data_IF_838466778977
#
_entry.id   IF_838466778977
#
_cell.length_a   1.000
_cell.length_b   1.000
_cell.length_c   1.000
_cell.angle_alpha   90.00
_cell.angle_beta   90.00
_cell.angle_gamma   90.00
#
_symmetry.space_group_name_H-M   'P 1'
#
loop_
_entity.id
_entity.type
_entity.pdbx_description
1 polymer ?
#
# COMPACT_ATOMS: atom_id res chain seq x y z
N UNK A 1 -6.72 6.76 -19.74
CA UNK A 1 -7.07 5.63 -19.00
C UNK A 1 -6.92 4.84 -18.01
N UNK A 2 -6.58 5.19 -16.92
CA UNK A 2 -5.65 4.57 -15.65
C UNK A 2 -6.18 2.96 -16.41
N UNK A 3 -4.91 2.25 -16.24
CA UNK A 3 -4.73 0.73 -16.81
C UNK A 3 -5.80 0.11 -16.51
N UNK A 4 -6.19 -1.23 -16.58
CA UNK A 4 -6.84 -2.16 -15.62
C UNK A 4 -5.93 -2.81 -14.47
N UNK A 5 -5.98 -1.76 -13.45
CA UNK A 5 -5.16 -2.76 -12.23
C UNK A 5 -5.62 -3.82 -11.81
N UNK A 6 -4.78 -4.92 -11.35
CA UNK A 6 -5.55 -5.90 -10.17
C UNK A 6 -4.46 -6.52 -9.01
N UNK A 7 -5.43 -6.88 -8.52
CA UNK A 7 -4.42 -7.52 -7.14
C UNK A 7 -3.29 -8.29 -7.66
N UNK A 8 -3.72 -9.46 -8.67
CA UNK A 8 -2.27 -9.69 -8.95
C UNK A 8 -1.17 -9.22 -9.16
N UNK A 9 -1.42 -8.15 -9.31
CA UNK A 9 -0.15 -6.85 -10.55
C UNK A 9 0.98 -6.83 -8.69
N UNK A 10 0.20 -6.69 -7.96
CA UNK A 10 0.56 -6.43 -6.47
C UNK A 10 1.66 -7.46 -5.87
N UNK A 11 1.63 -8.47 -6.78
CA UNK A 11 2.60 -9.71 -6.11
C UNK A 11 4.35 -9.26 -6.85
N UNK A 12 4.15 -8.57 -8.19
CA UNK A 12 5.41 -8.32 -8.98
C UNK A 12 6.28 -7.17 -8.82
N UNK A 13 5.47 -6.61 -7.83
CA UNK A 13 5.58 -5.04 -7.16
C UNK A 13 7.14 -4.95 -6.58
N UNK A 14 8.14 -3.91 -6.26
CA UNK A 14 8.82 -3.83 -5.61
C UNK A 14 9.02 -4.45 -4.11
N UNK A 15 9.66 -4.47 -3.21
CA UNK A 15 9.38 -4.82 -2.00
C UNK A 15 8.58 -3.65 -1.03
N UNK A 16 8.97 -2.19 -1.28
CA UNK A 16 8.61 -1.35 -0.71
C UNK A 16 7.18 -1.22 -0.73
N UNK A 17 7.47 -1.04 -2.44
CA UNK A 17 5.73 -0.24 -2.78
C UNK A 17 4.48 -1.90 -2.85
N UNK A 18 5.29 -3.02 -2.01
CA UNK A 18 4.48 -4.25 -1.88
C UNK A 18 3.83 -3.54 -0.80
N UNK A 19 5.04 -3.15 0.14
CA UNK A 19 4.38 -3.08 1.72
C UNK A 19 3.36 -1.98 1.35
N UNK A 20 3.45 -1.08 0.84
CA UNK A 20 2.60 0.45 0.51
C UNK A 20 1.26 0.01 0.25
N UNK A 21 1.22 -1.20 -0.73
CA UNK A 21 -0.24 -2.10 -1.56
C UNK A 21 -0.65 -2.92 0.03
N UNK A 22 0.39 -3.56 0.31
CA UNK A 22 -0.23 -4.70 1.24
C UNK A 22 -1.28 -3.85 2.40
N UNK A 23 -0.33 -2.23 3.04
CA UNK A 23 -0.73 -1.54 3.48
C UNK A 23 -2.71 -1.07 3.30
N UNK A 24 -2.47 -0.85 2.36
CA UNK A 24 -3.49 0.19 1.38
C UNK A 24 -4.75 -1.17 1.26
N UNK A 25 -4.92 -2.27 1.00
CA UNK A 25 -5.26 -3.59 0.73
C UNK A 25 -6.03 -3.69 2.35
N UNK A 26 -5.08 -3.98 3.18
CA UNK A 26 -5.84 -4.45 4.58
C UNK A 26 -6.32 -2.86 4.69
N UNK A 27 -6.54 -1.56 5.04
CA UNK A 27 -7.37 -0.62 5.02
C UNK A 27 -8.21 -0.11 4.43
N UNK A 28 -8.09 -0.13 3.11
CA UNK A 28 -9.27 0.32 2.34
C UNK A 28 -8.78 1.89 2.21
N UNK A 29 -8.88 2.82 2.97
CA UNK A 29 -9.04 4.04 3.33
C UNK A 29 -8.38 4.84 4.31
N UNK A 30 -7.17 5.55 4.18
CA UNK A 30 -6.78 6.37 5.41
C UNK A 30 -6.26 7.53 5.36
N UNK A 31 -6.34 8.35 6.51
CA UNK A 31 -5.88 9.90 6.38
C UNK A 31 -4.24 9.98 5.59
N UNK A 32 -3.77 11.28 5.31
CA UNK A 32 -2.49 11.09 4.98
C UNK A 32 -1.52 11.15 5.85
N UNK A 33 -1.83 12.06 7.17
CA UNK A 33 -0.48 11.59 7.88
C UNK A 33 -0.74 10.32 8.66
N UNK A 34 -1.65 9.65 8.96
CA UNK A 34 -1.96 8.11 9.59
C UNK A 34 -1.43 7.04 8.71
N UNK A 35 -1.58 7.29 7.55
CA UNK A 35 -0.91 6.07 6.56
C UNK A 35 0.69 7.05 6.78
N UNK A 36 1.00 7.56 6.65
CA UNK A 36 2.47 8.35 6.10
C UNK A 36 3.36 7.40 7.80
N UNK A 37 2.76 7.65 9.21
CA UNK A 37 3.11 6.90 10.13
C UNK A 37 3.34 5.61 10.51
N UNK A 38 1.76 5.18 10.01
CA UNK A 38 1.91 3.63 10.17
C UNK A 38 2.66 2.92 9.40
N UNK A 39 2.94 3.88 7.80
CA UNK A 39 3.83 2.86 6.75
C UNK A 39 5.03 2.82 7.31
N UNK A 40 5.78 4.23 7.93
CA UNK A 40 7.15 4.36 8.49
C UNK A 40 7.55 3.47 9.44
N UNK A 41 6.27 3.44 10.32
CA UNK A 41 6.95 2.37 11.66
C UNK A 41 7.02 0.57 11.14
N UNK A 42 5.98 0.58 9.85
CA UNK A 42 6.47 -0.90 9.44
C UNK A 42 7.22 -0.85 9.08
N UNK A 43 7.79 0.20 8.05
CA UNK A 43 9.16 -0.08 7.37
C UNK A 43 9.95 -0.65 7.98
N UNK A 44 10.50 0.23 9.38
CA UNK A 44 11.00 0.34 10.59
C UNK A 44 11.32 -1.41 11.07
N UNK A 45 9.84 -1.83 10.89
CA UNK A 45 9.80 -2.84 11.51
C UNK A 45 10.01 -4.31 10.74
N UNK A 46 9.75 -4.30 9.69
CA UNK A 46 10.25 -5.22 8.71
C UNK A 46 11.92 -5.09 8.57
N UNK A 47 12.56 -3.95 9.01
CA UNK A 47 14.00 -4.17 8.55
C UNK A 47 14.57 -4.58 10.04
N UNK A 48 13.75 -4.50 11.06
CA UNK A 48 14.07 -5.07 12.36
C UNK A 48 14.69 -6.21 12.36
N UNK A 49 12.99 -7.06 11.15
CA UNK A 49 12.97 -8.68 11.15
C UNK A 49 13.97 -8.95 10.00
N UNK A 50 14.92 -7.97 9.81
CA UNK A 50 15.67 -8.57 8.65
C UNK A 50 15.67 -8.44 7.22
N UNK A 51 14.50 -7.65 6.87
CA UNK A 51 14.14 -7.29 5.60
C UNK A 51 15.05 -6.37 4.86
N UNK A 52 16.45 -6.57 4.45
CA UNK A 52 17.06 -5.60 3.57
C UNK A 52 16.96 -4.66 2.45
N UNK A 53 17.51 -3.37 2.55
CA UNK A 53 17.35 -2.71 0.84
C UNK A 53 15.65 -2.70 0.62
N UNK A 54 14.97 -2.49 1.82
CA UNK A 54 13.48 -1.46 1.92
C UNK A 54 13.99 0.17 1.22
N UNK A 55 14.98 0.55 1.98
CA UNK A 55 15.29 2.24 1.44
C UNK A 55 16.54 2.49 1.94
N UNK A 56 16.95 3.52 1.56
CA UNK A 56 18.47 3.63 1.30
C UNK A 56 19.09 4.50 2.62
N UNK A 57 18.30 4.57 3.12
CA UNK A 57 18.67 5.09 4.83
C UNK A 57 17.65 4.65 5.60
N UNK A 58 18.04 4.44 6.92
CA UNK A 58 16.72 4.21 7.82
C UNK A 58 16.98 5.39 8.78
N UNK A 59 16.39 6.95 8.28
CA UNK A 59 16.42 7.66 8.68
C UNK A 59 14.47 8.23 8.75
N UNK A 60 13.86 8.94 9.25
CA UNK A 60 12.51 9.15 9.37
C UNK A 60 12.15 9.99 8.23
N UNK A 61 12.94 10.84 7.52
CA UNK A 61 12.68 11.65 6.92
C UNK A 61 13.12 11.03 5.18
N UNK A 62 14.19 9.97 5.26
CA UNK A 62 14.39 9.46 3.91
C UNK A 62 13.36 8.28 3.94
N UNK A 63 12.41 7.59 4.60
CA UNK A 63 11.46 6.74 4.71
C UNK A 63 10.44 7.15 3.91
N UNK A 64 10.18 8.69 5.19
CA UNK A 64 8.65 9.27 4.47
C UNK A 64 8.91 9.82 2.81
N UNK A 65 10.13 10.04 2.71
CA UNK A 65 9.92 10.51 1.22
C UNK A 65 9.95 9.70 0.33
N UNK A 66 10.40 8.04 0.33
CA UNK A 66 10.45 7.17 -0.19
C UNK A 66 8.64 6.45 -0.12
N UNK A 67 8.06 6.85 0.85
CA UNK A 67 6.45 5.77 0.94
C UNK A 67 5.90 7.08 0.27
N UNK A 68 6.40 8.54 -0.11
CA UNK A 68 5.47 9.55 -0.45
C UNK A 68 5.85 9.48 -1.73
N UNK A 69 6.62 9.02 -2.24
CA UNK A 69 7.08 9.15 -3.41
C UNK A 69 6.35 7.68 -4.25
N UNK A 70 5.97 6.30 -3.62
CA UNK A 70 5.90 5.11 -3.91
C UNK A 70 4.32 5.85 -4.06
N UNK A 71 3.38 6.08 -3.00
CA UNK A 71 1.87 6.42 -2.69
C UNK A 71 1.66 7.31 -4.64
N UNK A 72 2.93 8.19 -4.98
CA UNK A 72 2.45 9.43 -5.73
C UNK A 72 2.41 8.11 -6.95
N UNK A 73 3.23 7.20 -7.37
CA UNK A 73 3.10 6.48 -8.35
C UNK A 73 2.11 5.37 -8.17
N UNK A 74 1.72 4.99 -7.37
CA UNK A 74 1.00 4.08 -7.47
C UNK A 74 -1.00 5.14 -7.41
N UNK A 75 -0.79 6.21 -7.16
CA UNK A 75 -2.02 7.30 -7.43
C UNK A 75 -1.99 7.11 -9.24
N UNK A 76 -0.95 7.67 -9.55
CA UNK A 76 -0.98 7.90 -10.73
C UNK A 76 -1.03 6.96 -11.82
N UNK A 77 -0.88 5.48 -11.39
CA UNK A 77 -1.21 4.09 -12.04
C UNK A 77 -2.34 3.77 -11.83
N UNK A 78 -3.07 4.46 -11.04
CA UNK A 78 -5.10 3.91 -10.62
C UNK A 78 -4.51 2.94 -9.64
N UNK A 79 -3.82 2.25 -8.43
CA UNK A 79 -4.13 1.54 -7.81
C UNK A 79 -4.36 2.26 -6.39
N UNK A 80 -4.20 3.84 -6.52
CA UNK A 80 -4.61 4.24 -5.37
C UNK A 80 -5.69 5.74 -5.90
N UNK A 81 -6.61 6.14 -5.18
CA UNK A 81 -6.94 7.44 -5.20
C UNK A 81 -6.87 8.39 -3.83
N UNK A 82 -6.59 10.27 -4.26
CA UNK A 82 -6.31 10.85 -3.43
C UNK A 82 -7.38 11.72 -3.16
N UNK A 83 -7.87 12.11 -1.85
CA UNK A 83 -9.10 13.00 -2.36
C UNK A 83 -9.68 13.52 -0.55
N UNK A 84 -8.95 14.97 -0.51
CA UNK A 84 -9.17 15.50 0.80
C UNK A 84 -8.41 15.33 1.84
N UNK A 85 -6.97 14.87 1.39
CA UNK A 85 -6.62 14.57 3.05
C UNK A 85 -6.18 13.06 3.17
N UNK A 86 -6.91 12.64 2.33
CA UNK A 86 -7.17 10.81 2.29
C UNK A 86 -6.57 10.05 1.03
N UNK A 87 -5.86 8.77 1.30
CA UNK A 87 -5.46 7.72 0.54
C UNK A 87 -6.63 6.88 0.16
N UNK A 88 -7.20 6.39 -0.50
CA UNK A 88 -7.97 5.58 -0.84
C UNK A 88 -7.81 4.20 -2.00
N UNK A 89 -7.65 3.15 -1.75
CA UNK A 89 -8.12 2.36 -2.68
C UNK A 89 -8.82 2.20 -3.56
N UNK A 90 -8.40 2.07 -5.29
CA UNK A 90 -9.29 2.36 -6.19
C UNK A 90 -10.63 1.28 -6.12
N UNK A 91 -11.20 1.95 -6.62
CA UNK A 91 -12.69 1.46 -6.86
C UNK A 91 -12.51 -0.11 -7.49
N UNK A 92 -11.83 0.29 -8.67
CA UNK A 92 -11.44 -1.47 -9.19
C UNK A 92 -10.85 -2.16 -8.59
N UNK A 93 -9.76 -2.09 -7.17
CA UNK A 93 -9.37 -3.13 -6.78
C UNK A 93 -10.12 -3.34 -5.39
N UNK A 94 -10.92 -2.07 -4.99
CA UNK A 94 -12.40 -2.65 -3.93
C UNK A 94 -13.30 -3.97 -4.54
N UNK A 95 -13.89 -3.49 -5.51
CA UNK A 95 -14.74 -4.80 -6.30
C UNK A 95 -14.18 -5.85 -6.51
N UNK A 96 -12.81 -6.17 -6.76
CA UNK A 96 -11.82 -7.33 -6.89
C UNK A 96 -11.76 -7.90 -5.22
N UNK A 97 -11.89 -7.56 -4.29
CA UNK A 97 -11.59 -7.34 -2.96
C UNK A 97 -13.07 -8.09 -2.88
N UNK A 98 -13.90 -7.02 -2.96
CA UNK A 98 -15.62 -7.93 -2.81
C UNK A 98 -15.71 -9.25 -2.99
N UNK A 99 -15.39 -9.01 -4.75
CA UNK A 99 -15.78 -10.74 -5.16
C UNK A 99 -15.11 -11.46 -4.89
N UNK A 100 -13.52 -11.48 -4.13
CA UNK A 100 -13.05 -12.77 -3.79
C UNK A 100 -13.34 -13.07 -2.53
N UNK A 101 -13.47 -12.02 -1.66
CA UNK A 101 -13.31 -12.20 -0.10
C UNK A 101 -15.21 -12.34 0.15
N UNK A 102 -15.51 -11.87 -0.17
CA UNK A 102 -17.41 -11.77 -0.03
C UNK A 102 -17.59 -10.35 0.82
N UNK A 103 -16.35 -10.15 1.47
CA UNK A 103 -16.67 -9.07 2.56
C UNK A 103 -15.99 -8.20 2.37
N UNK A 104 -15.84 -6.73 2.96
CA UNK A 104 -14.77 -6.29 3.18
C UNK A 104 -14.35 -5.85 4.45
N UNK A 105 -13.84 -6.48 5.23
CA UNK A 105 -12.91 -5.97 6.62
C UNK A 105 -11.73 -5.24 6.96
N UNK A 106 -12.06 -4.22 6.75
CA UNK A 106 -10.80 -3.25 7.03
C UNK A 106 -10.29 -3.84 8.45
N UNK A 107 -8.58 -3.89 8.13
CA UNK A 107 -7.75 -3.80 9.56
C UNK A 107 -7.81 -5.40 9.36
N UNK A 108 -8.35 -6.16 8.41
CA UNK A 108 -7.70 -7.50 8.90
C UNK A 108 -6.69 -7.53 7.49
N UNK A 109 -5.64 -8.49 7.68
CA UNK A 109 -4.49 -9.13 6.66
C UNK A 109 -5.31 -9.70 5.55
N UNK A 110 -5.43 -9.70 4.13
CA UNK A 110 -5.82 -10.04 3.30
C UNK A 110 -4.66 -10.70 2.42
N UNK A 111 -4.68 -12.38 2.59
CA UNK A 111 -3.82 -13.33 2.16
C UNK A 111 -3.93 -12.97 0.42
N UNK A 112 -2.49 -12.35 0.05
CA UNK A 112 -2.49 -12.10 -1.27
C UNK A 112 -1.80 -13.67 -2.48
N UNK A 113 -1.33 -14.28 -1.60
CA UNK A 113 -0.94 -15.69 -2.17
C UNK A 113 -1.85 -16.99 -2.14
N UNK A 114 -2.39 -17.16 -1.62
CA UNK A 114 -3.85 -17.97 -1.78
C UNK A 114 -4.67 -17.51 -2.73
N UNK A 115 -3.86 -17.22 -4.05
CA UNK A 115 -4.24 -16.98 -5.13
C UNK A 115 -4.49 -18.18 -6.02
#
# INVERSE_FOLDING_TARGET
MPGDVKLRDILGMGRLERIVMEYFVKNISVGEIIALIELREEVKRRVARGERDLVPELDDVVIEREISRIISKLISAGYLEYKGGVYNLSKTLIEELKRRFNRLDPGVSKNLENT
#
